data_IF_262150588209
#
_entry.id   IF_262150588209
#
_cell.length_a   1.000
_cell.length_b   1.000
_cell.length_c   1.000
_cell.angle_alpha   90.00
_cell.angle_beta   90.00
_cell.angle_gamma   90.00
#
_symmetry.space_group_name_H-M   'P 1'
#
loop_
_entity.id
_entity.type
_entity.pdbx_description
1 polymer ?
#
# COMPACT_ATOMS: atom_id res chain seq x y z
N UNK A 1 60.92 25.27 -6.85
CA UNK A 1 59.80 24.93 -7.94
C UNK A 1 59.12 23.35 -7.11
N UNK A 2 59.56 23.04 -5.55
CA UNK A 2 58.70 22.08 -5.26
C UNK A 2 57.26 22.66 -4.07
N UNK A 3 57.83 24.26 -3.71
CA UNK A 3 56.61 24.56 -2.99
C UNK A 3 55.53 25.43 -4.12
N UNK A 4 55.89 26.02 -5.01
CA UNK A 4 55.27 25.98 -5.91
C UNK A 4 53.87 25.03 -6.94
N UNK A 5 54.52 23.70 -6.42
CA UNK A 5 54.01 22.93 -6.98
C UNK A 5 52.81 22.22 -5.87
N UNK A 6 53.59 21.91 -4.92
CA UNK A 6 52.32 21.96 -3.33
C UNK A 6 51.43 23.27 -3.08
N UNK A 7 51.67 24.31 -3.47
CA UNK A 7 50.95 25.34 -3.47
C UNK A 7 49.69 25.43 -4.54
N UNK A 8 50.09 25.06 -5.84
CA UNK A 8 49.24 24.90 -6.79
C UNK A 8 48.16 23.41 -6.38
N UNK A 9 48.75 22.35 -6.45
CA UNK A 9 47.85 21.92 -5.95
C UNK A 9 46.92 21.38 -5.06
N UNK A 10 46.98 22.69 -3.98
CA UNK A 10 46.46 23.00 -2.80
C UNK A 10 45.34 23.84 -2.82
N UNK A 11 45.76 24.84 -3.98
CA UNK A 11 44.36 26.41 -4.62
C UNK A 11 43.61 24.69 -5.69
N UNK A 12 44.52 23.72 -6.68
CA UNK A 12 43.54 23.18 -7.01
C UNK A 12 42.36 22.08 -6.70
N UNK A 13 42.66 21.66 -5.53
CA UNK A 13 41.82 20.92 -4.03
C UNK A 13 40.96 22.15 -4.08
N UNK A 14 41.46 23.21 -3.54
CA UNK A 14 40.06 24.13 -3.17
C UNK A 14 39.23 23.99 -4.19
N UNK A 15 39.87 24.32 -5.20
CA UNK A 15 38.55 24.95 -6.26
C UNK A 15 37.65 23.65 -6.74
N UNK A 16 38.27 22.40 -6.31
CA UNK A 16 37.47 21.37 -6.61
C UNK A 16 36.24 20.91 -5.93
N UNK A 17 37.03 21.22 -4.20
CA UNK A 17 36.10 21.58 -3.01
C UNK A 17 34.80 22.33 -3.00
N UNK A 18 35.21 23.67 -3.84
CA UNK A 18 34.13 25.06 -3.91
C UNK A 18 33.22 25.03 -4.48
N UNK A 19 33.57 24.01 -6.20
CA UNK A 19 32.87 23.23 -6.68
C UNK A 19 31.71 22.66 -6.24
N UNK A 20 32.33 21.53 -5.70
CA UNK A 20 31.36 20.42 -5.17
C UNK A 20 30.35 21.65 -3.77
N UNK A 21 31.02 22.24 -3.06
CA UNK A 21 29.58 22.68 -2.48
C UNK A 21 28.74 23.62 -3.04
N UNK A 22 29.37 24.51 -4.18
CA UNK A 22 28.18 24.92 -5.24
C UNK A 22 27.07 24.26 -5.45
N UNK A 23 27.52 23.04 -5.68
CA UNK A 23 26.21 22.33 -6.52
C UNK A 23 25.60 21.29 -5.20
N UNK A 24 25.70 21.74 -4.33
CA UNK A 24 25.14 21.34 -3.03
C UNK A 24 24.22 22.73 -2.43
N UNK A 25 24.74 23.73 -2.65
CA UNK A 25 24.34 24.80 -2.81
C UNK A 25 23.16 25.20 -3.41
N UNK A 26 23.09 24.78 -4.72
CA UNK A 26 22.30 24.87 -5.95
C UNK A 26 20.90 24.24 -5.83
N UNK A 27 21.43 22.46 -5.20
CA UNK A 27 20.03 21.62 -5.23
C UNK A 27 19.39 21.97 -3.89
N UNK A 28 20.27 22.67 -2.94
CA UNK A 28 19.83 22.81 -1.22
C UNK A 28 18.32 24.52 -2.12
N UNK A 29 19.06 25.45 -3.19
CA UNK A 29 18.02 26.57 -3.17
C UNK A 29 16.68 26.24 -4.03
N UNK A 30 17.05 25.09 -4.93
CA UNK A 30 15.86 24.67 -5.72
C UNK A 30 15.19 23.64 -4.75
N UNK A 31 15.12 22.93 -4.06
CA UNK A 31 14.59 22.34 -3.22
C UNK A 31 13.74 22.86 -2.45
N UNK A 32 14.76 24.08 -2.00
CA UNK A 32 13.60 25.01 -0.68
C UNK A 32 12.83 25.26 -1.36
N UNK A 33 12.86 26.27 -2.20
CA UNK A 33 12.01 26.93 -3.43
C UNK A 33 10.53 26.07 -3.60
N UNK A 34 10.48 24.91 -4.01
CA UNK A 34 9.61 23.43 -4.23
C UNK A 34 8.63 23.66 -2.65
N UNK A 35 9.01 24.26 -1.79
CA UNK A 35 8.15 23.87 -0.01
C UNK A 35 7.99 25.29 0.21
N UNK A 36 8.22 26.50 -0.26
CA UNK A 36 8.06 28.06 0.55
C UNK A 36 6.62 28.02 0.63
N UNK A 37 5.91 27.67 -0.19
CA UNK A 37 4.30 27.59 0.33
C UNK A 37 3.22 26.83 1.70
N UNK A 38 4.58 25.65 1.88
CA UNK A 38 4.17 25.58 3.40
C UNK A 38 4.42 26.62 4.64
N UNK A 39 6.01 27.03 4.17
CA UNK A 39 5.97 28.15 5.28
C UNK A 39 4.77 29.81 5.48
N UNK A 40 4.26 29.53 4.15
CA UNK A 40 3.18 30.20 4.24
C UNK A 40 1.59 30.29 4.50
N UNK A 41 1.34 28.61 4.88
CA UNK A 41 0.24 28.23 4.88
C UNK A 41 -0.15 27.82 6.26
N UNK A 42 -1.09 28.81 6.95
CA UNK A 42 -1.50 28.85 7.99
C UNK A 42 -2.25 27.15 8.64
N UNK A 43 -2.40 26.05 7.81
CA UNK A 43 -2.88 25.00 8.08
C UNK A 43 -1.20 24.39 9.05
N UNK A 44 -0.31 24.63 8.80
CA UNK A 44 0.99 24.33 9.82
C UNK A 44 1.78 25.25 10.57
N UNK A 45 0.84 25.95 10.72
CA UNK A 45 1.38 26.77 11.90
C UNK A 45 1.04 26.18 13.35
N UNK A 46 0.56 24.91 13.11
CA UNK A 46 0.50 24.17 14.72
C UNK A 46 2.40 23.63 14.68
N UNK A 47 2.69 23.11 14.01
CA UNK A 47 3.83 22.90 13.83
C UNK A 47 4.95 23.65 14.67
N UNK A 48 5.53 23.87 15.65
CA UNK A 48 6.42 24.75 16.01
C UNK A 48 6.75 23.89 17.12
N UNK A 49 8.39 24.25 17.41
CA UNK A 49 9.42 25.00 16.51
C UNK A 49 10.10 24.23 15.24
N UNK A 50 9.97 25.02 14.04
CA UNK A 50 10.33 24.46 13.29
C UNK A 50 11.92 24.20 13.06
N UNK A 51 12.55 23.38 13.86
CA UNK A 51 13.93 23.23 13.77
C UNK A 51 14.21 21.37 13.82
N UNK A 52 12.75 20.83 13.41
CA UNK A 52 13.00 19.47 13.16
C UNK A 52 13.16 19.20 11.52
N UNK A 53 14.17 18.68 10.97
CA UNK A 53 14.81 18.27 9.62
C UNK A 53 13.83 18.27 9.10
N UNK A 54 13.06 18.96 7.49
CA UNK A 54 11.92 17.84 6.75
C UNK A 54 12.07 16.44 6.84
N UNK A 55 13.01 15.92 6.85
CA UNK A 55 12.92 14.30 7.03
C UNK A 55 12.19 14.04 8.14
N UNK A 56 12.64 14.35 9.09
CA UNK A 56 11.99 14.22 10.82
C UNK A 56 10.44 14.54 10.67
N UNK A 57 9.98 15.51 9.98
CA UNK A 57 8.50 15.40 9.85
C UNK A 57 8.12 14.75 9.08
N UNK A 58 8.48 14.27 8.09
CA UNK A 58 8.29 13.40 7.11
C UNK A 58 7.96 11.95 7.91
N UNK A 59 9.40 11.60 8.23
CA UNK A 59 9.28 10.47 9.31
C UNK A 59 8.13 10.12 9.91
N UNK A 60 8.28 11.72 10.94
CA UNK A 60 7.22 10.88 11.64
C UNK A 60 4.92 11.22 11.26
N UNK A 61 5.44 11.83 10.04
CA UNK A 61 4.23 11.36 9.31
C UNK A 61 4.23 10.01 8.80
N UNK A 62 5.20 9.31 8.28
CA UNK A 62 4.73 7.88 7.88
C UNK A 62 4.85 6.99 8.83
N UNK A 63 5.11 7.44 10.19
CA UNK A 63 4.99 6.61 11.08
C UNK A 63 4.11 6.79 11.77
N UNK A 64 3.02 8.29 12.14
CA UNK A 64 1.83 7.98 12.26
C UNK A 64 0.94 7.55 11.14
N UNK A 65 1.05 7.43 9.86
CA UNK A 65 0.40 6.80 8.90
C UNK A 65 0.38 5.60 9.16
N UNK A 66 1.80 4.67 9.13
CA UNK A 66 1.82 2.98 8.46
C UNK A 66 1.28 2.16 9.69
N UNK A 67 1.11 2.86 10.78
CA UNK A 67 0.03 2.14 11.55
C UNK A 67 -1.72 2.29 11.46
N UNK A 68 -1.81 3.36 10.94
CA UNK A 68 -3.02 3.73 10.19
C UNK A 68 -3.90 3.25 8.74
N UNK A 69 -2.71 3.13 7.79
CA UNK A 69 -2.66 2.70 6.77
C UNK A 69 -3.11 1.69 6.82
N UNK A 70 -3.04 0.53 7.36
CA UNK A 70 -3.64 -0.27 6.89
C UNK A 70 -3.40 -1.77 8.52
N UNK A 71 -4.01 -2.16 9.08
CA UNK A 71 -3.83 -3.60 10.27
C UNK A 71 -3.28 -4.96 9.33
N UNK A 72 -2.51 -5.59 9.60
CA UNK A 72 -1.98 -7.14 9.20
C UNK A 72 -3.48 -7.81 8.78
N UNK A 73 -4.30 -8.00 9.22
CA UNK A 73 -5.52 -8.62 8.74
C UNK A 73 -6.27 -7.75 7.54
N UNK A 74 -5.97 -6.40 7.16
CA UNK A 74 -6.34 -5.77 6.25
C UNK A 74 -5.66 -6.19 4.86
N UNK A 75 -3.90 -6.11 5.31
CA UNK A 75 -3.32 -6.25 4.56
C UNK A 75 -3.22 -7.94 3.81
N UNK A 76 -3.78 -8.81 5.17
CA UNK A 76 -3.74 -10.12 4.41
C UNK A 76 -5.10 -10.46 3.13
N UNK A 77 -6.02 -9.96 3.81
CA UNK A 77 -7.31 -9.80 2.73
C UNK A 77 -6.77 -8.76 1.22
N UNK A 78 -6.35 -7.90 1.36
CA UNK A 78 -5.78 -7.07 -0.30
C UNK A 78 -4.52 -8.56 -1.05
N UNK A 79 -4.08 -8.94 0.58
CA UNK A 79 -2.99 -9.56 -0.37
C UNK A 79 -3.75 -10.99 -1.13
N UNK A 80 -4.25 -11.61 -0.18
CA UNK A 80 -5.34 -12.64 -0.83
C UNK A 80 -5.85 -12.41 -2.09
N UNK A 81 -6.72 -11.44 -2.14
CA UNK A 81 -7.64 -10.98 -3.35
C UNK A 81 -6.40 -10.49 -4.67
N UNK A 82 -5.38 -9.67 -4.74
CA UNK A 82 -4.41 -9.71 -5.52
C UNK A 82 -3.95 -11.18 -5.46
N UNK A 83 -3.82 -12.50 -4.83
CA UNK A 83 -3.40 -13.85 -5.06
C UNK A 83 -4.70 -14.17 -6.24
N UNK A 84 -5.96 -14.07 -5.83
CA UNK A 84 -6.96 -14.64 -7.01
C UNK A 84 -7.06 -13.99 -7.85
N UNK A 85 -6.50 -12.91 -8.23
CA UNK A 85 -6.52 -11.86 -9.47
C UNK A 85 -5.79 -12.48 -10.21
N UNK A 86 -4.29 -12.72 -9.70
CA UNK A 86 -3.32 -13.15 -10.01
C UNK A 86 -2.95 -14.82 -10.36
N UNK A 87 -3.62 -15.56 -9.77
CA UNK A 87 -2.77 -17.17 -9.43
C UNK A 87 -4.27 -17.63 -10.08
N UNK A 88 -5.01 -17.60 -10.14
CA UNK A 88 -6.02 -18.08 -10.15
C UNK A 88 -7.48 -17.13 -11.39
N UNK A 89 -6.61 -16.00 -11.73
CA UNK A 89 -7.43 -15.55 -13.41
C UNK A 89 -8.47 -15.25 -12.42
N UNK A 90 -9.05 -14.78 -11.55
CA UNK A 90 -10.53 -14.39 -10.87
C UNK A 90 -10.19 -12.49 -11.34
N UNK A 91 -10.31 -12.51 -12.52
CA UNK A 91 -10.44 -10.96 -12.80
C UNK A 91 -11.50 -9.97 -12.03
N UNK A 92 -11.48 -8.39 -12.28
CA UNK A 92 -12.87 -8.05 -12.00
C UNK A 92 -13.75 -8.32 -13.35
N UNK A 93 -12.94 -8.15 -14.62
CA UNK A 93 -13.90 -8.95 -15.44
C UNK A 93 -15.05 -10.23 -14.95
N UNK A 94 -14.03 -11.16 -14.93
CA UNK A 94 -14.35 -12.63 -14.23
C UNK A 94 -15.79 -12.48 -13.21
N UNK A 95 -15.02 -11.51 -12.42
CA UNK A 95 -15.94 -11.55 -11.36
C UNK A 95 -17.62 -10.91 -12.12
N UNK A 96 -17.72 -9.64 -12.56
CA UNK A 96 -18.80 -9.32 -13.57
C UNK A 96 -19.92 -10.14 -14.12
N UNK A 97 -19.33 -11.68 -14.21
CA UNK A 97 -20.16 -12.74 -15.06
C UNK A 97 -20.60 -13.52 -13.90
N UNK A 98 -20.53 -13.15 -12.22
CA UNK A 98 -21.11 -14.01 -11.19
C UNK A 98 -22.27 -12.95 -10.45
N UNK A 99 -23.78 -12.91 -11.19
CA UNK A 99 -24.96 -12.20 -11.17
C UNK A 99 -25.27 -12.65 -9.86
N UNK A 100 -25.63 -14.00 -9.28
CA UNK A 100 -26.14 -14.12 -8.27
C UNK A 100 -25.97 -14.58 -6.85
N UNK A 101 -24.90 -13.32 -6.19
CA UNK A 101 -24.57 -13.37 -5.20
C UNK A 101 -23.18 -14.65 -4.62
N UNK A 102 -22.68 -15.06 -6.04
CA UNK A 102 -22.16 -16.41 -6.28
C UNK A 102 -20.55 -16.19 -5.22
N UNK A 103 -20.02 -14.70 -4.93
CA UNK A 103 -19.03 -14.45 -4.58
C UNK A 103 -19.37 -14.52 -2.79
N UNK A 104 -20.43 -14.02 -2.40
CA UNK A 104 -21.17 -13.76 -1.08
C UNK A 104 -21.62 -14.89 -0.54
N UNK A 105 -22.27 -15.97 -1.62
CA UNK A 105 -22.41 -17.44 -1.00
C UNK A 105 -21.04 -18.01 -0.61
N UNK A 106 -19.94 -18.05 -1.17
CA UNK A 106 -19.13 -18.40 -0.96
C UNK A 106 -18.01 -18.16 0.15
N UNK A 107 -18.11 -16.60 0.78
CA UNK A 107 -17.73 -16.07 1.73
C UNK A 107 -18.44 -16.73 3.13
N UNK A 108 -19.58 -17.13 2.86
CA UNK A 108 -20.09 -17.25 3.86
C UNK A 108 -19.60 -18.94 4.35
N UNK A 109 -19.43 -19.73 3.24
CA UNK A 109 -19.05 -21.17 3.52
C UNK A 109 -17.42 -21.26 3.73
N UNK A 110 -16.54 -20.06 3.66
CA UNK A 110 -15.35 -19.97 4.04
C UNK A 110 -15.61 -19.33 5.99
N UNK A 111 -16.77 -18.79 6.04
CA UNK A 111 -16.46 -18.35 7.18
C UNK A 111 -17.75 -19.13 8.17
N UNK A 112 -18.53 -20.30 7.87
CA UNK A 112 -18.85 -21.57 8.29
C UNK A 112 -17.56 -22.63 8.72
N UNK A 113 -17.12 -22.16 7.81
CA UNK A 113 -15.71 -23.50 8.30
C UNK A 113 -14.84 -23.17 9.31
N UNK A 114 -15.34 -24.11 10.18
CA UNK A 114 -14.13 -23.96 11.72
C UNK A 114 -12.89 -24.64 11.77
N UNK A 115 -12.40 -25.23 10.40
CA UNK A 115 -11.41 -26.08 10.22
C UNK A 115 -11.52 -27.59 10.98
N UNK A 116 -12.78 -27.67 11.67
CA UNK A 116 -13.62 -29.01 12.65
C UNK A 116 -14.25 -29.76 11.61
N UNK A 117 -14.71 -29.22 10.55
CA UNK A 117 -16.25 -29.67 10.20
C UNK A 117 -16.04 -30.61 9.23
N UNK A 118 -14.89 -30.46 8.03
CA UNK A 118 -14.87 -31.70 6.56
C UNK A 118 -13.88 -32.97 7.04
N UNK A 119 -14.41 -33.94 8.11
CA UNK A 119 -14.53 -35.34 8.31
C UNK A 119 -14.43 -36.14 6.94
N UNK A 120 -15.32 -35.63 6.12
CA UNK A 120 -15.69 -36.27 5.21
C UNK A 120 -14.93 -35.56 3.48
N UNK A 121 -14.23 -34.72 3.70
CA UNK A 121 -13.64 -34.03 2.51
C UNK A 121 -14.72 -33.13 1.22
N UNK A 122 -15.96 -33.01 1.56
CA UNK A 122 -16.65 -32.59 0.64
C UNK A 122 -16.94 -30.77 0.90
N UNK A 123 -17.68 -30.56 -0.33
CA UNK A 123 -18.01 -29.00 0.07
C UNK A 123 -19.30 -28.76 1.09
N UNK A 124 -19.54 -27.50 1.53
CA UNK A 124 -20.49 -27.36 1.71
C UNK A 124 -21.62 -27.09 0.76
N UNK A 125 -23.29 -27.41 1.11
CA UNK A 125 -24.74 -27.38 0.25
C UNK A 125 -24.07 -25.91 -0.18
N UNK A 126 -24.07 -25.12 0.57
CA UNK A 126 -24.17 -23.69 -0.16
C UNK A 126 -22.76 -23.14 -0.43
N UNK A 127 -22.13 -24.15 -1.22
CA UNK A 127 -21.09 -23.91 -2.02
C UNK A 127 -21.26 -23.32 -3.41
N UNK A 128 -20.92 -22.37 -4.34
CA UNK A 128 -21.72 -22.21 -5.31
C UNK A 128 -20.97 -22.33 -6.58
N UNK A 129 -20.12 -23.58 -6.36
CA UNK A 129 -19.01 -23.50 -7.26
C UNK A 129 -18.86 -25.43 -7.72
N UNK A 130 -18.02 -25.35 -8.20
CA UNK A 130 -17.46 -26.79 -8.18
C UNK A 130 -16.77 -27.35 -7.44
N UNK A 131 -16.62 -28.76 -6.47
CA UNK A 131 -16.55 -28.79 -5.51
C UNK A 131 -15.14 -29.09 -5.23
N UNK A 132 -14.33 -29.30 -6.92
CA UNK A 132 -13.03 -29.42 -6.52
C UNK A 132 -11.85 -27.58 -6.30
N UNK A 133 -13.19 -26.67 -6.49
CA UNK A 133 -12.05 -25.40 -5.99
C UNK A 133 -12.63 -25.08 -4.32
N UNK A 134 -13.27 -25.73 -3.88
CA UNK A 134 -13.71 -26.08 -2.59
C UNK A 134 -12.21 -25.90 -1.56
N UNK A 135 -11.54 -25.29 -1.07
CA UNK A 135 -9.92 -25.79 -0.48
C UNK A 135 -10.02 -25.05 0.77
N UNK A 136 -10.84 -25.37 2.04
CA UNK A 136 -10.97 -25.21 2.86
C UNK A 136 -9.39 -25.28 4.17
N UNK A 137 -9.16 -24.28 4.60
CA UNK A 137 -7.57 -24.32 5.80
C UNK A 137 -7.95 -24.21 7.20
N UNK A 138 -6.96 -23.28 7.68
CA UNK A 138 -7.16 -22.89 8.76
C UNK A 138 -8.46 -21.16 9.39
N UNK A 139 -8.77 -21.68 10.73
CA UNK A 139 -9.84 -20.55 10.74
C UNK A 139 -9.61 -19.14 9.83
N UNK A 140 -8.15 -18.67 10.71
CA UNK A 140 -7.95 -17.25 10.16
C UNK A 140 -7.94 -17.15 8.55
N UNK A 141 -7.32 -18.59 7.44
CA UNK A 141 -6.96 -18.39 6.27
C UNK A 141 -8.43 -18.68 5.92
N UNK A 142 -9.01 -19.02 6.47
CA UNK A 142 -10.59 -19.04 5.55
C UNK A 142 -11.53 -17.68 5.74
N UNK A 143 -11.48 -17.24 7.01
CA UNK A 143 -11.37 -16.03 7.18
C UNK A 143 -11.20 -14.86 6.35
N UNK A 144 -9.94 -14.60 6.42
CA UNK A 144 -8.84 -13.75 4.84
C UNK A 144 -9.75 -14.22 3.58
N UNK A 145 -9.93 -15.47 3.40
CA UNK A 145 -10.62 -15.58 2.08
C UNK A 145 -11.92 -14.92 1.35
N UNK A 146 -13.03 -15.38 2.58
CA UNK A 146 -13.94 -14.64 2.60
C UNK A 146 -14.18 -13.28 2.74
N UNK A 147 -13.10 -12.53 3.73
CA UNK A 147 -13.08 -10.95 3.41
C UNK A 147 -12.55 -11.22 1.24
N UNK A 148 -11.53 -11.65 0.71
CA UNK A 148 -11.16 -11.16 -0.20
C UNK A 148 -12.22 -11.77 -1.30
N UNK A 149 -13.36 -12.49 -1.44
CA UNK A 149 -14.94 -12.41 -1.85
C UNK A 149 -15.40 -11.71 -1.64
N UNK A 150 -15.80 -10.98 -0.25
CA UNK A 150 -16.58 -10.22 0.17
C UNK A 150 -15.99 -8.68 -1.08
N UNK A 151 -14.82 -8.44 -1.02
CA UNK A 151 -14.30 -6.94 -1.78
C UNK A 151 -14.22 -7.03 -3.08
N UNK A 152 -14.31 -8.87 -3.41
CA UNK A 152 -14.86 -8.73 -4.67
C UNK A 152 -16.23 -8.90 -5.19
N UNK A 153 -17.02 -9.17 -4.58
CA UNK A 153 -18.63 -9.17 -4.40
C UNK A 153 -18.51 -7.46 -4.36
N UNK A 154 -18.07 -6.83 -3.54
CA UNK A 154 -18.40 -4.98 -3.49
C UNK A 154 -18.13 -4.60 -4.67
N UNK A 155 -16.64 -4.34 -5.16
CA UNK A 155 -16.22 -4.35 -6.06
C UNK A 155 -17.24 -4.57 -7.36
N UNK A 156 -17.82 -5.53 -7.86
CA UNK A 156 -18.42 -6.21 -8.87
C UNK A 156 -20.16 -5.28 -8.46
N UNK A 157 -20.24 -4.67 -7.64
CA UNK A 157 -21.60 -3.98 -6.92
C UNK A 157 -21.25 -2.74 -7.66
N UNK A 158 -20.29 -1.85 -7.48
CA UNK A 158 -19.81 -0.34 -7.29
C UNK A 158 -19.88 -0.16 -8.40
N UNK A 159 -18.83 -1.36 -9.80
CA UNK A 159 -18.60 -1.25 -11.34
C UNK A 159 -20.48 -1.34 -11.59
N UNK A 160 -21.06 -2.22 -11.30
CA UNK A 160 -22.57 -2.48 -11.88
C UNK A 160 -23.09 -1.17 -11.85
N UNK A 161 -23.07 -0.75 -10.64
CA UNK A 161 -23.93 0.66 -9.66
C UNK A 161 -22.80 2.04 -10.65
N UNK A 162 -22.09 2.01 -11.13
CA UNK A 162 -21.55 3.21 -11.88
C UNK A 162 -20.45 3.59 -10.62
N UNK A 163 -20.61 3.42 -9.80
CA UNK A 163 -19.71 3.81 -8.21
C UNK A 163 -18.02 4.23 -8.26
N UNK A 164 -18.03 5.12 -8.55
CA UNK A 164 -16.44 5.03 -8.63
C UNK A 164 -15.95 5.99 -7.48
N UNK A 165 -15.55 5.51 -6.39
CA UNK A 165 -14.74 5.84 -5.03
C UNK A 165 -13.35 7.03 -5.53
N UNK A 166 -14.37 8.40 -5.79
CA UNK A 166 -13.76 9.66 -5.41
C UNK A 166 -13.22 9.65 -4.27
N UNK A 167 -11.95 9.59 -4.10
CA UNK A 167 -11.14 9.88 -3.32
C UNK A 167 -11.28 11.22 -2.43
N UNK A 168 -12.28 11.83 -1.99
CA UNK A 168 -12.58 12.85 -1.00
C UNK A 168 -11.42 13.11 0.28
#
# INVERSE_FOLDING_TARGET
>A
MRLYKKHKAEVDALKAQIAELESFRTAYMEWSAKTDWLQTDKRFDVLKPWGKHRADVLKAYIEYLEPRASTNAAADVLAERQRQITAKEWTPEHDDEHCNNEMAMAAVCYINETGTVNRNGGKPWGWPWDASWWKPNTRRRNLVKAGALILAEIERIDRAAGINEEVE
#
